data_IF_516051896278
#
_entry.id   IF_516051896278
#
_cell.length_a   1.000
_cell.length_b   1.000
_cell.length_c   1.000
_cell.angle_alpha   90.00
_cell.angle_beta   90.00
_cell.angle_gamma   90.00
#
_symmetry.space_group_name_H-M   'P 1'
#
loop_
_entity.id
_entity.type
_entity.pdbx_description
1 polymer ?
#
# COMPACT_ATOMS: atom_id res chain seq x y z
N UNK A 1 -19.48 1.45 -49.02
CA UNK A 1 -19.93 1.17 -47.51
C UNK A 1 -19.03 2.32 -46.71
N UNK A 2 -19.88 2.77 -46.06
CA UNK A 2 -19.55 4.02 -45.41
C UNK A 2 -19.00 4.21 -43.90
N UNK A 3 -17.29 4.14 -43.87
CA UNK A 3 -16.29 4.38 -42.95
C UNK A 3 -16.67 5.51 -42.29
N UNK A 4 -17.98 5.84 -41.47
CA UNK A 4 -17.77 7.04 -40.52
C UNK A 4 -17.14 7.79 -40.00
N UNK A 5 -16.03 8.37 -40.41
CA UNK A 5 -14.99 9.38 -39.80
C UNK A 5 -15.83 10.18 -38.80
N UNK A 6 -16.65 9.99 -37.60
CA UNK A 6 -17.26 10.56 -36.87
C UNK A 6 -15.72 11.08 -35.71
N UNK A 7 -15.47 12.45 -35.51
CA UNK A 7 -13.92 13.09 -35.31
C UNK A 7 -14.50 13.67 -33.83
N UNK A 8 -15.52 12.85 -33.15
CA UNK A 8 -15.94 13.48 -32.03
C UNK A 8 -16.93 12.60 -30.87
N UNK A 9 -16.16 12.05 -30.32
CA UNK A 9 -16.17 12.57 -28.54
C UNK A 9 -15.08 11.61 -27.92
N UNK A 10 -13.65 11.89 -27.89
CA UNK A 10 -12.83 11.44 -27.06
C UNK A 10 -13.11 12.25 -25.90
N UNK A 11 -14.55 11.34 -24.58
CA UNK A 11 -14.42 11.86 -23.82
C UNK A 11 -13.67 12.19 -22.95
N UNK A 12 -13.72 13.58 -22.05
CA UNK A 12 -12.67 14.24 -21.26
C UNK A 12 -12.13 13.52 -20.18
N UNK A 13 -13.18 11.92 -19.58
CA UNK A 13 -12.39 10.80 -18.77
C UNK A 13 -11.14 10.10 -19.20
N UNK A 14 -11.28 9.90 -20.47
CA UNK A 14 -10.39 8.28 -20.83
C UNK A 14 -8.93 8.73 -20.71
N UNK A 15 -8.58 10.06 -20.42
CA UNK A 15 -6.88 10.65 -20.07
C UNK A 15 -7.28 10.14 -18.43
N UNK A 16 -8.17 10.58 -17.69
CA UNK A 16 -7.76 9.77 -16.39
C UNK A 16 -7.38 8.23 -16.03
N UNK A 17 -8.15 7.97 -17.54
CA UNK A 17 -7.55 5.91 -16.68
C UNK A 17 -6.24 5.80 -16.65
N UNK A 18 -5.14 6.33 -17.22
CA UNK A 18 -3.86 5.96 -17.34
C UNK A 18 -3.21 6.52 -16.37
N UNK A 19 -3.35 7.51 -15.22
CA UNK A 19 -3.08 8.04 -14.54
C UNK A 19 -3.42 7.55 -12.71
N UNK A 20 -3.71 6.13 -12.57
CA UNK A 20 -4.22 5.63 -11.83
C UNK A 20 -2.76 4.82 -11.23
N UNK A 21 -1.59 5.02 -10.85
CA UNK A 21 -0.70 4.79 -10.24
C UNK A 21 -1.39 3.99 -9.79
N UNK A 22 -0.28 2.56 -8.99
CA UNK A 22 -1.28 1.54 -7.87
C UNK A 22 -1.09 2.37 -6.70
N UNK A 23 -1.69 3.26 -6.49
CA UNK A 23 -1.88 3.96 -4.89
C UNK A 23 -2.66 3.23 -3.96
N UNK A 24 -1.83 2.82 -3.70
CA UNK A 24 -1.94 1.90 -2.08
C UNK A 24 -2.84 2.76 -1.49
N UNK A 25 -3.73 2.48 -0.63
CA UNK A 25 -5.00 3.43 -0.07
C UNK A 25 -4.70 3.89 0.94
N UNK A 26 -3.96 5.06 1.07
CA UNK A 26 -3.56 6.03 2.45
C UNK A 26 -4.55 6.50 2.84
N UNK A 27 -4.90 6.08 4.27
CA UNK A 27 -5.89 6.55 5.30
C UNK A 27 -5.02 7.76 6.04
N UNK A 28 -5.66 8.98 6.64
CA UNK A 28 -5.35 10.07 7.00
C UNK A 28 -6.53 10.27 8.28
N UNK A 29 -5.64 9.46 9.74
CA UNK A 29 -6.21 9.65 10.90
C UNK A 29 -6.09 11.79 11.20
N UNK A 30 -7.43 11.84 12.16
CA UNK A 30 -7.52 13.24 12.58
C UNK A 30 -6.38 13.70 13.56
N UNK A 31 -5.84 12.72 13.73
CA UNK A 31 -4.62 13.34 14.50
C UNK A 31 -3.33 13.42 13.81
N UNK A 32 -3.43 13.58 12.36
CA UNK A 32 -1.90 13.17 11.56
C UNK A 32 -1.45 12.62 10.66
N UNK A 33 -1.72 11.28 11.64
CA UNK A 33 -1.36 9.35 11.72
C UNK A 33 -1.90 9.72 10.10
N UNK A 34 -0.35 9.30 9.13
CA UNK A 34 -1.02 8.41 8.24
C UNK A 34 -0.77 7.33 8.11
N UNK A 35 -1.33 6.35 7.33
CA UNK A 35 -1.32 5.11 7.26
C UNK A 35 -1.74 4.50 6.03
N UNK A 36 -0.50 3.70 5.09
CA UNK A 36 -0.75 3.23 4.01
C UNK A 36 -0.65 1.32 4.35
N UNK A 37 -1.42 0.55 3.50
CA UNK A 37 -1.82 -0.91 3.72
C UNK A 37 -1.74 -1.51 2.08
N UNK A 38 -1.09 -2.37 2.35
CA UNK A 38 -1.19 -3.74 0.25
C UNK A 38 -0.71 -4.64 0.61
N UNK A 39 -2.09 -5.64 0.49
CA UNK A 39 -2.70 -6.87 0.61
C UNK A 39 -1.86 -7.17 -0.73
N UNK A 40 -1.55 -8.22 -1.11
CA UNK A 40 -1.13 -9.22 -2.15
C UNK A 40 -0.70 -10.56 -1.59
N UNK A 41 -1.47 -10.74 -2.72
CA UNK A 41 -1.50 -12.55 -3.22
C UNK A 41 -0.33 -12.68 -3.54
N UNK A 42 0.78 -13.26 -2.93
CA UNK A 42 2.17 -14.61 -3.22
C UNK A 42 1.53 -15.94 -3.22
N UNK A 43 2.05 -16.87 -4.64
CA UNK A 43 1.98 -18.13 -4.53
C UNK A 43 2.56 -18.80 -3.85
N UNK A 44 2.63 -19.84 -2.96
CA UNK A 44 3.50 -20.51 -2.11
C UNK A 44 4.52 -21.45 -2.82
N UNK A 45 5.58 -21.36 -1.45
CA UNK A 45 6.45 -22.24 -2.25
C UNK A 45 6.15 -23.57 -3.52
N UNK A 46 5.37 -23.80 -2.63
CA UNK A 46 4.99 -25.57 -3.20
C UNK A 46 4.15 -25.15 -5.11
N UNK A 47 3.76 -23.98 -4.96
CA UNK A 47 3.05 -23.43 -6.50
C UNK A 47 1.51 -24.07 -6.30
N UNK A 48 0.85 -24.78 -4.88
CA UNK A 48 -0.24 -24.97 -4.93
C UNK A 48 -1.60 -24.31 -4.30
N UNK A 49 -0.98 -22.78 -3.74
CA UNK A 49 -1.67 -22.34 -3.23
C UNK A 49 -1.32 -20.94 -3.03
N UNK A 50 -2.15 -20.14 -2.65
CA UNK A 50 -1.92 -18.72 -2.48
C UNK A 50 -1.29 -17.95 -1.39
N UNK A 51 -0.86 -17.40 -0.48
CA UNK A 51 -0.43 -16.47 0.33
C UNK A 51 -0.58 -15.69 0.92
N UNK A 52 -2.10 -14.85 1.03
CA UNK A 52 -1.89 -13.54 1.27
C UNK A 52 -1.37 -12.92 2.53
N UNK A 53 0.02 -12.29 1.83
CA UNK A 53 1.11 -11.12 2.12
C UNK A 53 0.23 -9.78 2.07
N UNK A 54 0.15 -9.17 3.38
CA UNK A 54 -0.19 -8.15 4.12
C UNK A 54 0.49 -7.05 4.64
N UNK A 55 1.33 -6.31 4.02
CA UNK A 55 2.46 -4.82 4.07
C UNK A 55 1.58 -3.85 4.20
N UNK A 56 2.40 -3.34 5.28
CA UNK A 56 2.06 -1.88 5.40
C UNK A 56 2.56 -0.66 6.50
N UNK A 57 2.38 0.22 5.96
CA UNK A 57 3.29 1.58 6.71
C UNK A 57 2.42 2.47 7.31
N UNK A 58 2.81 2.84 8.83
CA UNK A 58 1.77 3.60 9.87
C UNK A 58 3.30 4.75 9.73
N UNK A 59 2.84 6.24 9.59
CA UNK A 59 3.58 6.98 10.15
C UNK A 59 2.93 8.37 10.65
N UNK A 60 3.19 8.37 12.13
CA UNK A 60 2.07 9.13 13.29
C UNK A 60 3.17 10.01 13.57
N UNK A 61 3.06 11.28 14.31
CA UNK A 61 3.65 12.38 15.01
C UNK A 61 3.66 12.27 16.16
N UNK A 62 4.77 12.10 17.26
CA UNK A 62 4.68 11.86 18.21
C UNK A 62 4.19 13.14 19.24
N UNK A 63 3.65 12.91 20.33
CA UNK A 63 3.82 14.29 20.98
C UNK A 63 4.96 14.76 21.51
N UNK A 64 6.25 14.77 20.87
CA UNK A 64 7.52 14.95 21.09
C UNK A 64 7.56 16.11 19.53
N UNK A 65 7.18 15.53 18.82
CA UNK A 65 7.36 16.27 17.42
C UNK A 65 7.83 15.61 15.99
N UNK A 66 8.30 14.15 16.52
CA UNK A 66 9.27 13.21 15.85
C UNK A 66 7.65 12.79 15.14
N UNK A 67 8.26 12.52 14.30
CA UNK A 67 7.70 11.38 13.06
C UNK A 67 8.05 10.32 13.00
N UNK A 68 7.57 9.37 13.74
CA UNK A 68 7.31 7.66 13.60
C UNK A 68 6.93 7.19 12.27
N UNK A 69 7.51 6.55 11.64
CA UNK A 69 7.57 5.52 10.93
C UNK A 69 7.38 3.63 11.71
N UNK A 70 6.81 3.09 11.39
CA UNK A 70 6.51 1.69 11.51
C UNK A 70 6.11 0.66 10.41
N UNK A 71 6.66 0.49 9.97
CA UNK A 71 6.63 -0.90 9.18
C UNK A 71 6.33 -2.03 9.33
N UNK A 72 5.01 -2.61 8.57
CA UNK A 72 4.93 -4.05 9.22
C UNK A 72 4.55 -4.99 8.05
N UNK A 73 5.37 -6.51 7.77
CA UNK A 73 4.88 -7.52 7.03
C UNK A 73 4.19 -8.54 8.17
N UNK A 74 2.85 -8.91 7.69
CA UNK A 74 2.43 -9.79 7.59
C UNK A 74 2.18 -10.87 6.64
N UNK A 75 3.20 -12.21 6.59
CA UNK A 75 2.98 -13.25 5.73
C UNK A 75 3.50 -14.65 6.67
N UNK A 76 3.45 -15.75 5.55
CA UNK A 76 3.33 -17.16 6.11
C UNK A 76 4.27 -17.41 7.52
N UNK A 77 5.43 -16.25 7.11
CA UNK A 77 6.54 -16.26 8.67
C UNK A 77 5.36 -15.94 10.19
N UNK A 78 4.19 -15.06 9.79
CA UNK A 78 3.63 -14.33 10.83
C UNK A 78 3.63 -13.03 11.10
N UNK A 79 3.14 -11.89 11.71
CA UNK A 79 3.16 -10.66 11.90
C UNK A 79 4.61 -10.05 12.09
N UNK A 80 5.63 -9.46 11.52
CA UNK A 80 6.66 -9.20 11.59
C UNK A 80 6.45 -7.22 11.23
N UNK A 81 7.14 -6.76 12.15
CA UNK A 81 7.24 -5.09 12.40
C UNK A 81 8.25 -4.35 12.69
N UNK A 82 8.52 -3.54 11.78
CA UNK A 82 9.62 -2.66 11.83
C UNK A 82 9.57 -1.79 12.20
N UNK A 83 10.34 -0.94 12.69
CA UNK A 83 10.17 1.07 13.57
C UNK A 83 10.76 1.49 14.07
N UNK A 84 11.20 2.77 13.88
CA UNK A 84 12.05 3.53 14.35
C UNK A 84 12.19 3.62 15.94
N UNK A 85 10.61 3.29 16.74
CA UNK A 85 10.40 3.02 18.13
C UNK A 85 10.42 2.23 18.76
N UNK A 86 9.94 0.62 17.65
CA UNK A 86 9.99 -0.43 18.60
C UNK A 86 11.48 -1.05 19.32
N UNK A 87 10.91 -1.21 20.16
CA UNK A 87 12.18 -2.02 21.07
C UNK A 87 12.91 -3.18 20.44
N UNK A 88 14.44 -2.84 19.88
CA UNK A 88 15.34 -3.57 19.27
C UNK A 88 15.39 -5.02 20.46
N UNK A 89 14.85 -5.98 20.11
CA UNK A 89 15.39 -7.15 20.95
C UNK A 89 17.21 -7.07 21.54
N UNK A 90 17.75 -7.17 22.93
CA UNK A 90 19.29 -6.75 23.16
C UNK A 90 20.26 -8.45 22.54
N UNK A 91 21.38 -7.69 21.84
CA UNK A 91 21.53 -8.64 21.01
C UNK A 91 22.66 -10.06 22.06
N UNK A 92 22.21 -10.93 21.69
CA UNK A 92 22.19 -12.01 22.17
C UNK A 92 23.91 -12.28 22.41
#
# INVERSE_FOLDING_TARGET
MYDSLVPWIRSPWDQLSTKCPLEFPTYISGDGTVAAELGRLKPNADGSDYVLVKEGTVSYISPEGKTINLSYVADEYGFRATGDHLPTPPEA
#
